data_IF_720734757171
#
_entry.id   IF_720734757171
#
_cell.length_a   1.000
_cell.length_b   1.000
_cell.length_c   1.000
_cell.angle_alpha   90.00
_cell.angle_beta   90.00
_cell.angle_gamma   90.00
#
_symmetry.space_group_name_H-M   'P 1'
#
loop_
_entity.id
_entity.type
_entity.pdbx_description
1 polymer ?
#
# COMPACT_ATOMS: atom_id res chain seq x y z
N UNK A 1 11.99 -8.49 -15.67
CA UNK A 1 10.81 -8.43 -16.20
C UNK A 1 10.15 -7.44 -17.52
N UNK A 2 9.99 -6.55 -17.13
CA UNK A 2 9.56 -5.51 -17.78
C UNK A 2 10.25 -5.67 -19.73
N UNK A 3 11.44 -5.44 -19.48
CA UNK A 3 12.42 -5.72 -20.65
C UNK A 3 12.17 -7.26 -21.29
N UNK A 4 11.94 -7.88 -20.62
CA UNK A 4 11.40 -9.56 -21.17
C UNK A 4 9.82 -9.78 -21.31
N UNK A 5 8.82 -8.81 -20.69
CA UNK A 5 7.23 -8.74 -21.08
C UNK A 5 7.59 -8.22 -22.65
N UNK A 6 8.51 -6.93 -23.06
CA UNK A 6 8.08 -6.22 -23.71
C UNK A 6 9.22 -6.90 -25.21
N UNK A 7 10.03 -8.07 -25.12
CA UNK A 7 10.45 -8.75 -25.95
C UNK A 7 9.36 -10.15 -25.84
N UNK A 8 8.97 -10.71 -25.34
CA UNK A 8 7.70 -11.38 -25.28
C UNK A 8 6.77 -11.32 -26.74
N UNK A 9 6.21 -9.76 -26.55
CA UNK A 9 5.41 -9.25 -26.98
C UNK A 9 5.49 -9.22 -28.31
N UNK A 10 7.04 -9.18 -28.84
CA UNK A 10 7.42 -9.22 -30.58
C UNK A 10 7.72 -10.71 -30.70
N UNK A 11 8.00 -11.59 -29.88
CA UNK A 11 8.74 -12.70 -30.15
C UNK A 11 7.60 -13.38 -30.08
N UNK A 12 6.66 -13.31 -29.35
CA UNK A 12 5.47 -14.18 -29.38
C UNK A 12 4.06 -13.51 -29.75
N UNK A 13 3.65 -13.32 -31.33
CA UNK A 13 2.52 -12.17 -31.40
C UNK A 13 1.52 -12.86 -31.45
N UNK A 14 0.19 -12.66 -30.32
CA UNK A 14 -1.35 -13.29 -30.61
C UNK A 14 -1.00 -14.26 -29.25
N UNK A 15 -0.59 -14.56 -28.35
CA UNK A 15 -0.80 -15.15 -26.97
C UNK A 15 -1.86 -14.71 -26.72
N UNK A 16 -3.02 -16.08 -26.93
CA UNK A 16 -4.34 -15.41 -26.10
C UNK A 16 -4.05 -15.20 -24.96
N UNK A 17 -3.22 -15.68 -23.94
CA UNK A 17 -2.99 -15.29 -22.85
C UNK A 17 -1.93 -14.68 -22.62
N UNK A 18 -1.52 -13.31 -22.65
CA UNK A 18 -0.64 -12.78 -22.29
C UNK A 18 0.71 -12.81 -21.53
N UNK A 19 0.03 -13.35 -20.20
CA UNK A 19 0.70 -13.91 -18.87
C UNK A 19 2.06 -15.07 -18.89
N UNK A 20 1.64 -15.56 -20.53
CA UNK A 20 2.24 -17.10 -20.85
C UNK A 20 3.61 -16.75 -21.48
N UNK A 21 3.84 -15.24 -21.55
CA UNK A 21 4.93 -14.65 -22.70
C UNK A 21 5.98 -14.93 -21.97
N UNK A 22 6.08 -14.70 -20.58
CA UNK A 22 7.27 -14.56 -19.21
C UNK A 22 7.39 -16.33 -19.88
N UNK A 23 7.00 -17.26 -19.43
CA UNK A 23 7.07 -18.59 -19.06
C UNK A 23 7.84 -19.11 -20.68
N UNK A 24 7.38 -18.68 -22.09
CA UNK A 24 7.52 -19.13 -23.19
C UNK A 24 9.04 -18.48 -23.53
N UNK A 25 8.82 -17.19 -22.83
CA UNK A 25 10.50 -16.39 -23.08
C UNK A 25 11.43 -17.58 -22.22
N UNK A 26 10.96 -17.92 -21.10
CA UNK A 26 12.22 -18.64 -19.99
C UNK A 26 12.31 -20.16 -21.01
N UNK A 27 11.45 -20.67 -21.49
CA UNK A 27 11.34 -22.18 -21.66
C UNK A 27 12.38 -22.30 -23.19
N UNK A 28 12.16 -21.19 -23.97
CA UNK A 28 12.90 -21.11 -24.97
C UNK A 28 13.85 -20.83 -25.25
N UNK A 29 14.32 -19.92 -24.54
CA UNK A 29 15.62 -19.27 -24.29
C UNK A 29 16.75 -19.33 -23.07
N UNK A 30 16.70 -20.14 -22.01
CA UNK A 30 17.30 -20.29 -21.34
C UNK A 30 17.65 -21.75 -21.92
N UNK A 31 19.40 -22.00 -20.90
CA UNK A 31 19.72 -23.56 -21.01
C UNK A 31 18.83 -24.08 -19.98
N UNK A 32 19.71 -25.76 -20.01
CA UNK A 32 18.78 -26.30 -18.61
C UNK A 32 19.06 -25.83 -17.40
N UNK A 33 20.31 -25.40 -16.94
CA UNK A 33 20.60 -25.22 -15.69
C UNK A 33 20.22 -23.67 -15.85
N UNK A 34 20.42 -23.21 -16.07
CA UNK A 34 19.28 -21.73 -15.79
C UNK A 34 18.40 -21.65 -15.98
N UNK A 35 17.58 -22.23 -16.45
CA UNK A 35 15.90 -22.80 -16.85
C UNK A 35 15.60 -23.64 -15.53
N UNK A 36 15.95 -24.06 -14.52
CA UNK A 36 15.85 -24.93 -13.16
C UNK A 36 15.73 -24.11 -12.49
N UNK A 37 16.88 -23.20 -12.42
CA UNK A 37 17.56 -22.00 -11.27
C UNK A 37 16.23 -21.02 -11.46
N UNK A 38 15.66 -20.50 -12.82
CA UNK A 38 14.31 -19.36 -12.79
C UNK A 38 13.51 -20.07 -12.00
N UNK A 39 12.99 -21.14 -12.73
CA UNK A 39 11.86 -21.56 -11.72
C UNK A 39 11.86 -22.27 -10.16
N UNK A 40 13.23 -22.00 -10.07
CA UNK A 40 13.52 -22.40 -8.62
C UNK A 40 13.45 -21.03 -7.33
N UNK A 41 13.70 -19.98 -8.12
CA UNK A 41 13.62 -18.41 -8.08
C UNK A 41 12.32 -18.03 -7.86
N UNK A 42 11.41 -18.28 -9.08
CA UNK A 42 10.37 -17.84 -8.94
C UNK A 42 9.29 -18.46 -8.10
N UNK A 43 9.17 -20.12 -7.78
CA UNK A 43 8.81 -21.00 -6.60
C UNK A 43 9.09 -19.94 -4.96
N UNK A 44 10.89 -19.53 -4.76
CA UNK A 44 11.15 -19.05 -4.00
C UNK A 44 10.41 -17.56 -3.30
N UNK A 45 10.65 -16.82 -4.40
CA UNK A 45 9.58 -15.82 -4.73
C UNK A 45 8.37 -15.37 -4.19
N UNK A 46 7.60 -16.74 -4.84
CA UNK A 46 6.34 -16.71 -4.76
C UNK A 46 5.87 -17.65 -2.92
N UNK A 47 6.87 -17.71 -2.60
CA UNK A 47 6.62 -18.66 -0.76
C UNK A 47 7.04 -17.76 -0.42
N UNK A 48 7.56 -16.72 -0.66
CA UNK A 48 8.41 -15.37 0.48
C UNK A 48 6.79 -14.83 0.90
N UNK A 49 6.28 -14.07 -0.14
CA UNK A 49 5.54 -13.40 -0.36
C UNK A 49 3.93 -14.07 0.10
N UNK A 50 3.99 -15.53 0.00
CA UNK A 50 2.82 -16.29 0.89
C UNK A 50 3.29 -16.38 2.41
N UNK A 51 4.29 -16.41 2.98
CA UNK A 51 5.07 -16.71 3.51
C UNK A 51 4.95 -15.38 4.58
N UNK A 52 5.08 -14.21 4.00
CA UNK A 52 4.76 -13.15 4.65
C UNK A 52 3.49 -12.75 5.23
N UNK A 53 2.26 -13.05 4.48
CA UNK A 53 1.09 -12.79 4.27
C UNK A 53 0.38 -14.06 5.79
N UNK A 54 0.75 -15.06 5.78
CA UNK A 54 0.30 -16.12 6.52
C UNK A 54 0.71 -15.80 7.77
N UNK A 55 1.79 -15.29 8.20
CA UNK A 55 2.68 -14.56 8.91
C UNK A 55 2.50 -13.88 9.64
N UNK A 56 1.44 -12.69 9.04
CA UNK A 56 1.14 -11.07 9.34
C UNK A 56 -0.26 -11.51 9.67
N UNK A 57 -0.98 -12.27 9.09
CA UNK A 57 -2.45 -12.08 9.16
C UNK A 57 -2.58 -13.66 10.38
N UNK A 58 -1.51 -14.69 10.59
CA UNK A 58 -1.24 -15.19 12.25
C UNK A 58 -0.91 -14.48 13.55
N UNK A 59 -0.06 -13.67 13.06
CA UNK A 59 -0.02 -12.90 14.11
C UNK A 59 -0.52 -11.67 14.60
N UNK A 60 -1.96 -10.98 13.90
CA UNK A 60 -2.90 -10.51 14.02
C UNK A 60 -3.75 -11.54 14.98
N UNK A 61 -4.37 -12.59 14.80
CA UNK A 61 -5.30 -13.39 14.92
C UNK A 61 -4.74 -13.97 16.62
N UNK A 62 -3.45 -13.70 16.70
CA UNK A 62 -2.72 -14.44 18.04
C UNK A 62 -2.78 -13.29 18.90
N UNK A 63 -1.89 -12.15 18.12
CA UNK A 63 -1.71 -11.16 19.96
C UNK A 63 -2.85 -10.30 19.53
N UNK A 64 -3.40 -9.54 18.22
CA UNK A 64 -4.37 -8.62 18.60
C UNK A 64 -5.55 -9.23 19.16
N UNK A 65 -6.47 -10.50 18.69
CA UNK A 65 -7.28 -11.15 19.07
C UNK A 65 -7.53 -12.35 20.24
N UNK A 66 -6.95 -13.51 20.12
CA UNK A 66 -6.58 -14.87 20.96
C UNK A 66 -6.31 -14.02 22.22
N UNK A 67 -4.86 -13.74 22.05
CA UNK A 67 -4.39 -12.89 23.53
C UNK A 67 -5.51 -12.21 23.82
N UNK A 68 -5.67 -10.87 23.42
CA UNK A 68 -5.93 -9.92 24.27
C UNK A 68 -7.20 -10.49 24.51
N UNK A 69 -8.28 -11.09 23.90
CA UNK A 69 -9.96 -11.57 24.17
C UNK A 69 -9.79 -12.88 24.92
N UNK A 70 -9.12 -13.75 24.29
CA UNK A 70 -9.56 -15.44 24.76
C UNK A 70 -8.89 -15.34 25.77
N UNK A 71 -7.74 -15.58 26.15
CA UNK A 71 -6.73 -15.85 26.88
C UNK A 71 -5.34 -14.99 26.95
N UNK A 72 -5.07 -14.05 27.95
CA UNK A 72 -4.44 -13.11 28.21
C UNK A 72 -3.45 -13.04 28.93
N UNK A 73 -3.51 -14.38 29.79
CA UNK A 73 -2.19 -14.70 30.59
C UNK A 73 -1.43 -16.02 30.47
N UNK A 74 -1.17 -16.63 28.95
CA UNK A 74 -0.69 -18.11 28.24
C UNK A 74 0.86 -17.53 28.74
N UNK A 75 1.82 -18.65 28.81
CA UNK A 75 3.19 -18.81 28.12
C UNK A 75 3.21 -18.48 27.04
N UNK A 76 4.06 -17.82 26.48
CA UNK A 76 5.30 -17.48 25.22
C UNK A 76 4.43 -18.83 24.10
N UNK A 77 4.98 -19.41 24.64
CA UNK A 77 5.03 -21.41 24.54
C UNK A 77 3.90 -21.42 23.25
N UNK A 78 2.72 -21.36 24.28
CA UNK A 78 1.10 -21.56 24.05
C UNK A 78 0.90 -20.67 22.89
N UNK A 79 1.37 -19.25 22.76
CA UNK A 79 1.09 -18.40 21.46
C UNK A 79 2.00 -18.75 20.36
N UNK A 80 2.86 -19.33 20.33
CA UNK A 80 3.48 -19.69 19.15
C UNK A 80 2.65 -21.30 18.87
N UNK A 81 2.57 -21.45 19.68
CA UNK A 81 2.21 -22.93 19.51
C UNK A 81 0.11 -22.91 18.20
N UNK A 82 -0.40 -21.93 19.21
CA UNK A 82 -1.68 -21.39 18.86
C UNK A 82 -1.49 -20.67 17.08
N UNK A 83 -0.30 -19.55 17.06
CA UNK A 83 0.27 -19.30 15.99
C UNK A 83 0.38 -20.01 14.34
N UNK A 84 1.34 -21.21 14.79
CA UNK A 84 1.66 -22.65 14.01
C UNK A 84 0.24 -22.48 13.12
N UNK A 85 -0.76 -23.60 14.67
CA UNK A 85 -2.05 -23.90 13.87
C UNK A 85 -2.88 -22.92 13.26
N UNK A 86 -3.12 -21.65 13.52
CA UNK A 86 -3.58 -20.32 12.83
C UNK A 86 -2.69 -20.39 11.74
N UNK A 87 -1.70 -20.29 12.06
CA UNK A 87 -0.94 -20.48 10.43
C UNK A 87 -0.97 -21.69 9.00
N UNK A 88 -1.55 -22.76 9.73
CA UNK A 88 -1.70 -23.65 8.96
C UNK A 88 -3.56 -23.53 7.99
N UNK A 89 -3.83 -23.21 9.55
CA UNK A 89 -5.81 -22.98 9.09
C UNK A 89 -5.53 -21.85 7.88
N UNK A 90 -4.59 -20.56 8.05
CA UNK A 90 -5.04 -19.69 6.76
C UNK A 90 -4.25 -20.01 5.67
N UNK A 91 -3.60 -20.87 5.86
CA UNK A 91 -2.88 -21.62 4.90
C UNK A 91 -3.99 -22.65 3.96
N UNK A 92 -4.57 -23.55 4.72
CA UNK A 92 -5.18 -24.36 3.95
C UNK A 92 -6.58 -23.06 3.37
N UNK A 93 -7.50 -22.67 4.05
CA UNK A 93 -8.31 -20.87 3.93
C UNK A 93 -8.02 -20.72 2.97
N UNK A 94 -6.83 -20.15 2.97
CA UNK A 94 -6.12 -19.43 1.23
C UNK A 94 -5.78 -20.47 -0.02
N UNK A 95 -5.83 -21.43 0.32
CA UNK A 95 -5.70 -22.08 -0.75
C UNK A 95 -7.07 -22.96 -1.50
N UNK A 96 -7.89 -23.16 -0.48
CA UNK A 96 -9.47 -23.41 -0.71
C UNK A 96 -10.40 -22.21 -1.40
N UNK A 97 -9.94 -20.87 -0.54
CA UNK A 97 -10.00 -19.56 -1.47
C UNK A 97 -10.07 -19.64 -2.85
N UNK A 98 -8.30 -19.67 -3.12
CA UNK A 98 -7.60 -19.66 -4.21
C UNK A 98 -8.17 -20.59 -5.55
N UNK A 99 -8.27 -21.87 -4.97
CA UNK A 99 -9.08 -22.91 -5.51
C UNK A 99 -10.47 -22.61 -6.07
N UNK A 100 -11.35 -21.72 -5.28
CA UNK A 100 -12.77 -21.77 -5.89
C UNK A 100 -12.97 -20.17 -6.56
N UNK A 101 -11.76 -19.61 -6.53
CA UNK A 101 -12.24 -18.01 -6.74
C UNK A 101 -11.89 -18.03 -8.55
N UNK A 102 -13.06 -17.64 -9.09
CA UNK A 102 -13.08 -17.48 -10.67
C UNK A 102 -12.59 -16.05 -11.27
N UNK A 103 -12.33 -15.12 -10.53
CA UNK A 103 -11.43 -14.20 -11.07
C UNK A 103 -10.49 -13.38 -10.04
N UNK A 104 -9.02 -13.95 -10.32
CA UNK A 104 -7.41 -12.73 -9.75
C UNK A 104 -8.38 -11.60 -9.96
N UNK A 105 -8.71 -10.90 -10.99
CA UNK A 105 -8.60 -9.49 -11.07
C UNK A 105 -9.70 -8.66 -10.37
N UNK A 106 -11.18 -9.82 -10.77
CA UNK A 106 -12.15 -8.99 -9.35
C UNK A 106 -12.13 -8.85 -8.07
N UNK A 107 -11.34 -9.93 -7.40
CA UNK A 107 -10.64 -9.80 -6.31
C UNK A 107 -9.58 -8.78 -5.57
N UNK A 108 -8.55 -8.29 -6.83
CA UNK A 108 -7.64 -7.44 -6.48
C UNK A 108 -8.68 -6.08 -6.60
N UNK A 109 -10.01 -6.10 -7.27
CA UNK A 109 -10.41 -4.86 -7.70
C UNK A 109 -11.04 -4.40 -6.15
N UNK A 110 -11.75 -5.34 -6.03
CA UNK A 110 -12.79 -5.14 -4.51
C UNK A 110 -11.62 -4.68 -2.97
N UNK A 111 -10.64 -5.45 -3.05
CA UNK A 111 -9.32 -5.17 -2.32
C UNK A 111 -9.13 -3.70 -2.03
N UNK A 112 -8.90 -3.14 -3.52
CA UNK A 112 -8.13 -1.84 -3.99
C UNK A 112 -9.52 -0.59 -3.70
N UNK A 113 -10.82 -1.28 -3.99
CA UNK A 113 -11.42 -0.04 -3.70
C UNK A 113 -12.55 0.10 -2.10
N UNK A 114 -12.04 -0.96 -1.67
CA UNK A 114 -12.16 -0.76 -0.32
C UNK A 114 -10.64 -0.19 0.86
N UNK A 115 -9.88 -0.57 -0.01
CA UNK A 115 -8.59 0.50 0.65
C UNK A 115 -8.30 1.30 0.36
N UNK A 116 -8.93 2.14 -0.75
CA UNK A 116 -9.09 3.39 -1.23
C UNK A 116 -9.89 4.19 -0.42
N UNK A 117 -11.25 3.62 0.47
CA UNK A 117 -12.02 4.25 1.26
C UNK A 117 -11.55 4.58 2.64
N UNK A 118 -10.25 3.80 2.71
CA UNK A 118 -10.01 3.74 4.30
C UNK A 118 -8.45 4.45 4.25
N UNK A 119 -7.95 4.66 2.94
CA UNK A 119 -6.31 5.85 3.10
C UNK A 119 -6.40 6.63 3.20
N UNK A 120 -7.15 7.53 3.07
CA UNK A 120 -7.33 9.10 3.28
C UNK A 120 -7.26 9.25 4.85
N UNK A 121 -7.82 8.42 5.66
CA UNK A 121 -7.92 8.46 7.34
C UNK A 121 -6.83 8.13 7.87
N UNK A 122 -5.87 7.27 7.29
CA UNK A 122 -4.38 6.27 8.02
C UNK A 122 -3.37 7.16 7.37
N UNK A 123 -4.01 7.91 6.19
CA UNK A 123 -2.62 9.05 5.97
C UNK A 123 -3.18 10.33 7.04
N UNK A 124 -4.35 10.89 7.06
CA UNK A 124 -4.59 12.31 7.53
C UNK A 124 -4.41 11.97 9.43
N UNK A 125 -4.44 10.95 9.82
CA UNK A 125 -3.91 10.38 11.21
C UNK A 125 -3.19 11.40 11.79
N UNK A 126 -2.02 11.34 10.69
CA UNK A 126 -0.76 11.80 10.90
C UNK A 126 -0.41 13.53 11.14
N UNK A 127 -1.26 13.97 10.51
CA UNK A 127 -1.72 14.96 10.29
C UNK A 127 -2.41 16.20 10.97
N UNK A 128 -3.58 15.55 11.51
CA UNK A 128 -4.61 16.13 12.57
C UNK A 128 -5.68 15.25 13.27
N UNK A 129 -4.97 15.67 14.48
CA UNK A 129 -5.27 15.39 15.99
C UNK A 129 -6.76 15.02 16.22
N UNK A 130 -7.67 15.57 15.30
CA UNK A 130 -8.92 15.19 15.45
C UNK A 130 -9.51 13.71 15.12
N UNK A 131 -8.63 12.74 14.31
CA UNK A 131 -8.76 11.79 14.08
C UNK A 131 -8.53 10.49 15.19
N UNK A 132 -9.82 9.91 15.65
CA UNK A 132 -9.77 9.02 16.65
C UNK A 132 -9.92 7.63 16.27
N UNK A 133 -10.15 6.86 16.92
CA UNK A 133 -11.22 5.00 16.93
C UNK A 133 -11.96 5.45 15.93
N UNK A 134 -12.91 5.57 16.35
CA UNK A 134 -13.92 5.94 15.43
C UNK A 134 -14.42 6.91 13.82
N UNK A 135 -13.50 7.38 13.97
CA UNK A 135 -12.86 7.85 12.49
C UNK A 135 -12.77 6.30 11.66
N UNK A 136 -11.65 5.85 12.28
CA UNK A 136 -10.78 4.58 11.75
C UNK A 136 -12.61 3.42 11.56
N UNK A 137 -13.15 3.30 12.70
CA UNK A 137 -13.82 2.11 12.53
C UNK A 137 -14.65 2.41 11.53
N UNK A 138 -15.22 4.06 11.36
CA UNK A 138 -16.64 3.89 10.51
C UNK A 138 -15.91 4.48 8.95
N UNK A 139 -14.54 4.62 8.48
CA UNK A 139 -14.03 4.50 7.29
C UNK A 139 -14.02 3.12 7.07
N UNK A 140 -13.28 2.08 7.89
CA UNK A 140 -13.17 0.62 7.27
C UNK A 140 -14.74 0.11 7.21
N UNK A 141 -16.12 0.19 8.13
CA UNK A 141 -16.93 0.11 7.83
C UNK A 141 -17.70 0.02 6.53
N UNK A 142 -17.45 1.72 6.57
CA UNK A 142 -18.27 2.11 5.41
C UNK A 142 -17.59 2.07 4.18
N UNK A 143 -16.21 1.94 4.01
CA UNK A 143 -15.58 1.30 2.78
C UNK A 143 -15.79 0.11 2.70
N UNK A 144 -16.00 -1.49 3.42
CA UNK A 144 -16.34 -2.24 3.12
C UNK A 144 -18.11 -2.48 2.42
N UNK A 145 -19.09 -1.95 2.76
CA UNK A 145 -20.67 -1.53 2.96
C UNK A 145 -20.51 -1.33 1.50
N UNK A 146 -20.12 0.12 1.08
CA UNK A 146 -20.28 0.77 0.04
C UNK A 146 -19.91 -0.19 -1.28
N UNK A 147 -18.42 -0.95 -1.14
CA UNK A 147 -17.64 -1.37 -2.03
C UNK A 147 -18.76 -2.42 -2.55
N UNK A 148 -19.11 -3.24 -1.42
CA UNK A 148 -19.97 -4.60 -1.12
C UNK A 148 -20.90 -4.31 -2.19
N UNK A 149 -21.88 -2.97 -1.96
CA UNK A 149 -22.98 -2.39 -2.28
C UNK A 149 -22.87 -2.08 -3.76
N UNK A 150 -21.96 -1.29 -4.40
CA UNK A 150 -21.50 -0.82 -5.62
C UNK A 150 -21.45 -2.36 -6.07
N UNK A 151 -20.86 -3.23 -5.87
CA UNK A 151 -20.51 -4.88 -6.28
C UNK A 151 -22.41 -5.48 -6.96
N UNK A 152 -22.64 -5.57 -5.78
CA UNK A 152 -24.07 -6.08 -5.79
C UNK A 152 -24.84 -5.39 -6.64
N UNK A 153 -25.62 -4.12 -6.61
CA UNK A 153 -26.54 -3.12 -7.01
C UNK A 153 -25.86 -3.67 -8.71
N UNK A 154 -24.49 -3.59 -9.22
CA UNK A 154 -24.07 -3.94 -10.43
C UNK A 154 -24.22 -5.42 -10.92
N UNK A 155 -24.47 -6.17 -9.81
CA UNK A 155 -24.70 -7.57 -10.15
C UNK A 155 -25.91 -8.34 -10.35
N UNK A 156 -27.02 -7.02 -9.88
CA UNK A 156 -28.52 -6.92 -10.07
C UNK A 156 -29.16 -5.77 -11.05
N UNK A 157 -28.37 -5.54 -12.28
CA UNK A 157 -28.55 -4.24 -13.11
C UNK A 157 -29.55 -2.85 -12.14
N UNK A 158 -29.18 -3.02 -11.13
CA UNK A 158 -30.02 -1.53 -10.84
C UNK A 158 -28.88 -0.25 -10.42
N UNK A 159 -27.76 -1.00 -11.10
CA UNK A 159 -26.67 0.10 -11.40
C UNK A 159 -25.75 0.04 -12.58
N UNK A 160 -25.35 0.93 -13.58
CA UNK A 160 -24.98 -0.06 -14.91
C UNK A 160 -23.74 1.14 -14.64
N UNK A 161 -22.50 0.84 -14.67
CA UNK A 161 -21.59 1.43 -14.90
C UNK A 161 -21.22 1.33 -16.45
N UNK A 162 -20.31 1.93 -17.68
CA UNK A 162 -19.62 1.39 -18.49
C UNK A 162 -18.55 0.55 -18.25
N UNK A 163 -18.25 -0.94 -18.60
CA UNK A 163 -17.50 -1.87 -18.20
C UNK A 163 -16.16 -1.80 -18.26
N UNK A 164 -15.87 -0.88 -18.93
CA UNK A 164 -14.12 -0.61 -19.25
C UNK A 164 -14.21 0.91 -17.67
N UNK A 165 -14.80 1.54 -17.25
CA UNK A 165 -14.61 2.51 -16.26
C UNK A 165 -15.50 2.15 -15.03
N UNK A 166 -16.40 0.69 -15.06
CA UNK A 166 -16.89 0.60 -13.62
C UNK A 166 -16.08 0.65 -12.61
N UNK A 167 -15.12 -0.16 -12.74
CA UNK A 167 -13.63 -0.21 -11.85
C UNK A 167 -13.56 1.35 -10.88
N UNK A 168 -13.23 2.11 -11.98
CA UNK A 168 -12.88 3.53 -11.64
C UNK A 168 -13.76 4.47 -10.84
N UNK A 169 -15.07 4.39 -11.29
CA UNK A 169 -16.31 4.59 -10.85
C UNK A 169 -16.56 4.64 -9.18
N UNK A 170 -16.61 2.76 -9.44
CA UNK A 170 -16.30 2.25 -7.80
C UNK A 170 -15.49 2.85 -6.75
N UNK A 171 -14.31 2.89 -7.49
CA UNK A 171 -13.30 3.46 -6.47
C UNK A 171 -13.29 4.83 -5.85
N UNK A 172 -13.87 5.68 -7.10
CA UNK A 172 -13.88 6.91 -6.78
C UNK A 172 -15.41 7.58 -6.01
N UNK A 173 -16.72 6.50 -5.90
CA UNK A 173 -17.40 6.79 -5.01
C UNK A 173 -17.36 6.54 -3.67
N UNK A 174 -16.50 4.92 -3.83
CA UNK A 174 -16.07 4.20 -2.52
C UNK A 174 -15.24 5.55 -1.47
N UNK A 175 -14.20 6.13 -1.96
CA UNK A 175 -13.95 7.42 -1.83
C UNK A 175 -14.37 8.27 -1.27
N UNK A 176 -15.26 8.91 -1.97
CA UNK A 176 -15.88 10.30 -1.99
C UNK A 176 -16.64 9.58 -0.51
N UNK A 177 -17.69 8.84 -0.85
CA UNK A 177 -18.89 8.42 0.25
C UNK A 177 -17.99 8.21 1.85
N UNK A 178 -17.42 7.25 1.51
CA UNK A 178 -16.16 7.02 2.90
C UNK A 178 -15.88 7.97 3.53
N UNK A 179 -14.84 8.83 2.51
CA UNK A 179 -14.71 10.12 3.53
C UNK A 179 -15.35 11.36 3.85
N UNK A 180 -17.01 11.33 3.41
CA UNK A 180 -17.66 12.26 3.90
C UNK A 180 -18.07 11.44 5.40
N UNK A 181 -18.18 9.87 5.10
CA UNK A 181 -19.20 9.22 6.48
C UNK A 181 -17.70 9.78 7.60
N UNK A 182 -16.84 9.18 7.58
CA UNK A 182 -15.74 9.52 8.41
C UNK A 182 -15.45 10.61 9.11
N UNK A 183 -15.42 11.80 7.84
CA UNK A 183 -15.43 12.88 8.21
C UNK A 183 -16.47 13.35 9.39
N UNK A 184 -17.59 13.37 8.82
CA UNK A 184 -18.71 13.27 9.91
C UNK A 184 -18.64 12.89 11.22
N UNK A 185 -18.33 11.88 10.98
CA UNK A 185 -18.07 10.95 12.69
C UNK A 185 -16.80 11.72 13.13
N UNK A 186 -15.78 11.90 12.97
CA UNK A 186 -14.99 12.66 13.23
C UNK A 186 -15.24 13.99 13.72
N UNK A 187 -16.03 15.12 13.52
CA UNK A 187 -16.85 16.34 13.73
C UNK A 187 -17.40 16.06 14.86
N UNK A 188 -18.58 15.01 14.76
CA UNK A 188 -19.59 14.40 15.89
C UNK A 188 -18.63 14.10 16.98
N UNK A 189 -17.67 12.85 17.04
CA UNK A 189 -17.08 11.87 17.89
C UNK A 189 -16.53 12.90 18.95
N UNK A 190 -16.16 12.58 20.16
CA UNK A 190 -15.38 13.60 20.79
C UNK A 190 -13.81 13.44 20.40
N UNK A 191 -12.97 14.48 20.79
CA UNK A 191 -11.10 14.12 20.27
C UNK A 191 -11.07 12.82 21.44
N UNK A 192 -9.86 12.44 20.82
CA UNK A 192 -9.06 11.57 22.30
C UNK A 192 -8.90 12.28 23.27
N UNK A 193 -8.91 11.65 24.62
CA UNK A 193 -8.36 12.58 25.66
C UNK A 193 -6.70 13.45 25.43
N UNK A 194 -7.00 14.79 26.10
CA UNK A 194 -6.17 15.45 26.00
C UNK A 194 -4.46 14.67 26.07
N UNK A 195 -4.38 13.93 27.36
CA UNK A 195 -3.29 13.24 28.16
C UNK A 195 -2.91 12.28 27.00
N UNK A 196 -3.98 11.47 26.45
CA UNK A 196 -3.26 10.83 25.29
C UNK A 196 -2.22 11.44 24.02
N UNK A 197 -3.52 12.64 23.60
CA UNK A 197 -2.64 13.81 22.23
C UNK A 197 -1.28 13.98 22.98
N UNK A 198 -1.42 14.66 23.98
CA UNK A 198 0.09 15.17 24.77
C UNK A 198 1.14 13.73 24.54
N UNK A 199 0.79 12.53 25.28
CA UNK A 199 1.95 11.36 25.10
C UNK A 199 2.02 11.37 23.85
N UNK A 200 1.02 10.86 22.89
CA UNK A 200 1.63 10.75 21.33
C UNK A 200 2.27 11.92 20.58
N UNK A 201 2.39 13.05 21.11
CA UNK A 201 2.75 14.55 20.61
C UNK A 201 4.35 14.34 20.88
N UNK A 202 4.82 14.25 22.01
CA UNK A 202 5.40 13.90 22.76
C UNK A 202 6.97 12.75 21.86
N UNK A 203 6.26 11.66 21.90
CA UNK A 203 6.93 10.59 21.32
C UNK A 203 7.25 10.85 20.03
N UNK A 204 5.93 10.72 18.94
CA UNK A 204 6.00 10.82 17.66
C UNK A 204 6.19 11.67 16.95
N UNK A 205 6.11 13.36 18.03
CA UNK A 205 6.21 14.63 17.14
C UNK A 205 6.13 14.83 15.86
N UNK A 206 4.57 14.64 15.33
CA UNK A 206 4.08 14.68 14.05
C UNK A 206 4.12 15.86 13.92
N UNK A 207 4.41 15.92 12.56
CA UNK A 207 4.83 17.91 11.79
C UNK A 207 3.09 18.02 10.77
N UNK A 208 3.09 19.23 10.94
CA UNK A 208 1.80 19.89 10.12
C UNK A 208 1.03 20.31 11.31
N UNK A 209 0.15 21.05 10.46
CA UNK A 209 -0.68 22.18 10.74
C UNK A 209 -1.96 21.83 12.00
N UNK A 210 -2.51 20.74 11.55
CA UNK A 210 -3.29 19.96 12.27
C UNK A 210 -2.94 20.10 13.98
N UNK A 211 -2.12 19.66 14.36
CA UNK A 211 -1.08 19.36 15.59
C UNK A 211 -0.64 20.74 16.72
N UNK A 212 -1.45 22.06 15.50
CA UNK A 212 -1.00 23.16 16.50
C UNK A 212 -1.83 23.72 17.79
N UNK A 213 -3.06 23.00 17.85
CA UNK A 213 -3.46 23.32 19.20
C UNK A 213 -2.92 22.62 19.79
N UNK A 214 -2.31 21.35 20.39
CA UNK A 214 -1.54 20.56 21.04
C UNK A 214 -0.10 20.99 21.13
N UNK A 215 0.65 21.66 20.38
CA UNK A 215 1.50 21.99 19.88
C UNK A 215 1.91 23.29 20.96
N UNK A 216 1.34 23.99 21.17
CA UNK A 216 0.61 25.45 21.84
C UNK A 216 1.00 25.13 23.29
N UNK A 217 0.44 23.78 24.17
CA UNK A 217 0.39 23.42 25.46
C UNK A 217 1.47 22.63 25.46
N UNK A 218 2.42 22.50 24.42
CA UNK A 218 3.89 22.16 25.02
C UNK A 218 4.94 22.99 24.11
N UNK A 219 5.53 24.24 24.31
CA UNK A 219 5.96 24.95 23.74
C UNK A 219 7.52 24.74 23.88
N UNK A 220 8.06 23.51 24.84
CA UNK A 220 9.51 23.05 24.88
C UNK A 220 9.95 22.30 23.94
N UNK A 221 8.87 21.61 22.92
CA UNK A 221 8.99 20.43 21.88
C UNK A 221 8.86 21.12 20.52
N UNK A 222 9.39 22.43 20.40
CA UNK A 222 8.80 22.65 19.06
C UNK A 222 9.90 21.86 17.96
N UNK A 223 9.38 21.64 17.11
CA UNK A 223 9.36 20.70 16.19
C UNK A 223 9.87 21.88 14.88
N UNK A 224 11.06 22.06 14.59
CA UNK A 224 11.31 22.79 12.48
C UNK A 224 10.34 22.02 11.76
N UNK A 225 9.36 22.64 11.73
CA UNK A 225 8.47 21.95 11.05
C UNK A 225 8.48 22.63 9.34
N UNK A 226 8.95 21.65 8.79
CA UNK A 226 9.50 22.00 7.19
C UNK A 226 8.33 20.76 6.15
N UNK A 227 7.20 20.93 7.16
CA UNK A 227 7.13 19.87 6.27
C UNK A 227 6.56 20.41 4.76
N UNK A 228 6.44 21.43 4.32
CA UNK A 228 6.21 22.04 2.55
C UNK A 228 7.47 21.84 2.13
N UNK A 229 8.71 21.65 3.01
CA UNK A 229 9.49 21.20 2.68
C UNK A 229 10.45 19.65 2.13
N UNK A 230 9.64 18.75 3.30
CA UNK A 230 9.61 17.74 3.07
C UNK A 230 8.93 16.71 1.52
N UNK A 231 7.67 17.73 1.73
CA UNK A 231 6.88 17.48 0.40
C UNK A 231 7.05 17.68 -0.77
N UNK A 232 7.92 18.52 -0.82
CA UNK A 232 8.45 18.67 -2.19
C UNK A 232 9.62 17.71 -2.17
N UNK A 233 10.39 17.29 -1.34
CA UNK A 233 11.61 16.34 -1.56
C UNK A 233 10.89 14.99 -1.77
N UNK A 234 9.53 14.76 -1.35
CA UNK A 234 8.66 13.66 -1.57
C UNK A 234 8.57 13.69 -3.12
N UNK A 235 7.92 14.32 -3.65
CA UNK A 235 7.68 15.07 -5.07
C UNK A 235 8.56 14.92 -5.81
N UNK A 236 9.80 15.44 -5.66
CA UNK A 236 11.38 15.18 -6.34
C UNK A 236 11.64 13.76 -5.95
N UNK A 237 11.22 12.99 -5.24
CA UNK A 237 11.85 12.02 -5.20
C UNK A 237 11.08 10.95 -6.16
N UNK A 238 9.90 11.26 -6.07
CA UNK A 238 8.97 10.68 -7.17
C UNK A 238 9.65 10.73 -8.49
N UNK A 239 9.48 12.19 -8.55
CA UNK A 239 9.85 12.67 -9.95
C UNK A 239 10.90 11.45 -10.61
N UNK A 240 12.26 12.15 -9.28
CA UNK A 240 13.60 10.80 -9.63
C UNK A 240 13.44 9.65 -10.06
N UNK A 241 12.75 9.01 -9.54
CA UNK A 241 12.70 7.14 -9.27
C UNK A 241 11.80 7.04 -10.84
N UNK A 242 11.21 8.10 -10.85
CA UNK A 242 9.92 7.65 -12.16
C UNK A 242 11.14 8.14 -13.91
N UNK A 243 11.45 9.51 -13.54
CA UNK A 243 12.31 9.71 -14.57
C UNK A 243 13.85 8.96 -14.92
N UNK A 244 14.40 8.56 -13.43
CA UNK A 244 15.39 7.42 -13.87
C UNK A 244 15.20 6.06 -14.76
N UNK A 245 13.43 5.82 -13.72
CA UNK A 245 13.05 4.19 -14.79
C UNK A 245 12.86 4.38 -16.34
N UNK A 246 12.27 5.03 -16.69
CA UNK A 246 11.91 5.08 -18.02
C UNK A 246 12.99 5.90 -18.52
N UNK A 247 13.84 6.83 -17.74
CA UNK A 247 15.06 7.29 -18.75
C UNK A 247 15.77 6.09 -19.34
N UNK A 248 16.10 5.17 -18.25
CA UNK A 248 17.19 3.63 -18.61
C UNK A 248 16.21 3.28 -19.65
N UNK A 249 14.87 3.08 -19.08
CA UNK A 249 14.13 2.16 -20.47
C UNK A 249 14.37 2.66 -21.44
N UNK A 250 13.75 4.03 -22.02
CA UNK A 250 13.89 4.81 -23.07
C UNK A 250 15.52 4.57 -23.89
N UNK A 251 16.40 4.42 -23.14
CA UNK A 251 18.11 4.53 -23.96
C UNK A 251 18.12 2.51 -23.73
N UNK A 252 17.63 2.15 -23.22
CA UNK A 252 17.34 0.79 -23.91
C UNK A 252 16.85 0.26 -24.99
N UNK A 253 15.35 1.22 -25.14
CA UNK A 253 14.17 1.16 -26.69
C UNK A 253 15.57 1.86 -27.46
N UNK A 254 16.23 2.12 -27.23
CA UNK A 254 17.14 3.57 -28.49
C UNK A 254 16.63 4.69 -28.75
N UNK A 255 16.42 5.08 -27.67
CA UNK A 255 15.54 6.58 -27.69
C UNK A 255 16.63 7.70 -26.99
N UNK A 256 17.66 7.05 -27.24
CA UNK A 256 18.65 8.04 -26.19
C UNK A 256 18.96 9.67 -25.98
N UNK A 257 18.01 10.59 -26.92
CA UNK A 257 17.57 11.61 -26.37
C UNK A 257 16.64 11.82 -25.31
N UNK A 258 15.37 11.20 -25.55
CA UNK A 258 14.13 11.07 -24.48
C UNK A 258 15.02 11.05 -23.28
N UNK A 259 15.84 9.40 -23.61
CA UNK A 259 15.94 8.69 -22.30
C UNK A 259 17.35 9.73 -21.62
N UNK A 260 18.19 10.34 -22.04
CA UNK A 260 19.07 11.05 -21.65
C UNK A 260 18.22 12.45 -21.25
N UNK A 261 17.60 12.80 -21.35
CA UNK A 261 16.60 14.06 -21.31
C UNK A 261 16.00 13.65 -20.02
N UNK A 262 15.36 12.40 -19.46
CA UNK A 262 14.88 11.85 -18.54
C UNK A 262 15.80 11.62 -17.34
N UNK A 263 16.98 10.95 -17.74
CA UNK A 263 18.12 10.94 -16.76
C UNK A 263 18.54 12.27 -15.96
N UNK A 264 18.56 12.96 -17.16
CA UNK A 264 19.08 14.59 -16.75
C UNK A 264 18.14 15.00 -15.46
N UNK A 265 16.86 14.84 -16.02
CA UNK A 265 15.82 15.52 -15.04
C UNK A 265 15.72 14.69 -13.70
N UNK A 266 15.92 13.42 -13.48
CA UNK A 266 16.28 12.50 -12.41
C UNK A 266 17.26 12.81 -11.92
N UNK A 267 18.37 13.26 -11.96
CA UNK A 267 19.96 13.94 -11.60
C UNK A 267 19.16 15.38 -10.88
N UNK A 268 18.86 16.25 -11.68
CA UNK A 268 18.62 17.34 -11.34
C UNK A 268 17.30 17.30 -10.02
N UNK A 269 16.45 16.31 -9.83
CA UNK A 269 15.48 16.40 -9.05
C UNK A 269 16.38 15.58 -7.33
N UNK A 270 16.90 15.03 -7.59
CA UNK A 270 17.74 14.60 -6.95
C UNK A 270 18.84 15.26 -6.29
N UNK A 271 19.52 16.09 -6.99
CA UNK A 271 20.21 17.30 -6.62
C UNK A 271 19.38 18.39 -5.48
N UNK A 272 18.23 18.44 -5.90
CA UNK A 272 17.49 19.21 -5.30
C UNK A 272 17.02 18.52 -4.10
N UNK A 273 17.05 17.63 -4.04
CA UNK A 273 16.90 16.44 -3.00
C UNK A 273 18.33 16.55 -1.84
N UNK A 274 19.15 17.04 -2.61
CA UNK A 274 20.54 16.78 -1.67
C UNK A 274 21.00 17.57 -1.34
N UNK A 275 20.55 18.83 -2.31
CA UNK A 275 20.72 20.32 -2.04
C UNK A 275 20.02 20.54 -0.01
N UNK A 276 18.72 20.25 -0.62
CA UNK A 276 17.40 20.94 0.12
C UNK A 276 18.21 20.07 1.82
N UNK A 277 18.18 18.71 1.62
CA UNK A 277 18.91 17.95 3.18
C UNK A 277 20.01 18.41 3.75
N UNK A 278 21.05 18.84 2.67
CA UNK A 278 22.10 18.78 3.64
C UNK A 278 21.91 20.24 3.79
N UNK A 279 21.03 21.51 3.69
CA UNK A 279 21.01 22.41 4.09
C UNK A 279 19.76 22.37 5.59
N UNK A 280 19.44 21.57 5.62
CA UNK A 280 18.17 21.19 7.08
C UNK A 280 19.21 20.51 8.02
N UNK A 281 20.27 19.68 7.82
CA UNK A 281 21.31 19.30 8.67
C UNK A 281 20.98 17.72 8.60
N UNK A 282 21.58 16.69 7.83
CA UNK A 282 21.54 15.34 8.19
C UNK A 282 20.72 14.95 9.21
N UNK A 283 21.26 15.46 10.89
CA UNK A 283 20.97 14.75 11.63
C UNK A 283 19.99 14.95 12.01
N UNK A 284 18.90 15.88 11.55
CA UNK A 284 17.42 16.26 12.07
C UNK A 284 16.62 15.07 11.37
N UNK A 285 17.03 14.56 11.00
CA UNK A 285 16.02 13.59 9.90
C UNK A 285 16.06 11.97 10.12
N UNK A 286 17.49 11.55 11.04
CA UNK A 286 17.57 10.31 11.05
C UNK A 286 17.34 10.07 13.12
N UNK A 287 16.78 11.06 13.39
CA UNK A 287 16.16 10.62 14.70
C UNK A 287 14.34 10.84 14.51
#
# INVERSE_FOLDING_TARGET
WIITALVAVVLFPNLKNPREGYVLMMTHHLPKGLLGLMFTAMASAFMSTISTHINWGSSYLVRDFYQRFIKPNAKEKHYVNVSRAVSLLLMVSGALIGYIMQSQVGGWELLLTIGAGTGLVFILRWFWWRINAWSEISAMSSALVISLSLKLLQKYHLLVFPEKLSFGYELIITTIFTTLIWLIITLLTKPESMETLKNFYQRARPAGLGWKPIQSQLPELKISDNLFFSFLDWLAGCGLIYAMLFGFGEILLGNDKLGLILVGIGLLTGGFIYWDLSRRGWKTIAE
#
